data_IF_046352626667
#
_entry.id   IF_046352626667
#
_cell.length_a   1.000
_cell.length_b   1.000
_cell.length_c   1.000
_cell.angle_alpha   90.00
_cell.angle_beta   90.00
_cell.angle_gamma   90.00
#
_symmetry.space_group_name_H-M   'P 1'
#
loop_
_entity.id
_entity.type
_entity.pdbx_description
1 polymer ?
#
# COMPACT_ATOMS: atom_id res chain seq x y z
N UNK A 1 29.77 -13.37 8.25
CA UNK A 1 29.21 -11.90 8.01
C UNK A 1 27.69 -11.56 7.96
N UNK A 2 27.29 -11.06 8.59
CA UNK A 2 25.41 -11.02 8.37
C UNK A 2 25.36 -10.86 7.02
N UNK A 3 25.00 -11.32 5.93
CA UNK A 3 24.64 -10.89 4.60
C UNK A 3 23.30 -10.48 4.82
N UNK A 4 23.38 -9.67 3.47
CA UNK A 4 21.86 -8.62 3.29
C UNK A 4 20.85 -9.39 3.36
N UNK A 5 20.79 -10.31 2.96
CA UNK A 5 19.57 -11.45 3.14
C UNK A 5 19.02 -11.64 4.50
N UNK A 6 19.58 -11.83 5.71
CA UNK A 6 19.50 -11.92 7.02
C UNK A 6 18.67 -9.88 7.54
N UNK A 7 18.78 -8.93 7.08
CA UNK A 7 17.98 -7.96 7.16
C UNK A 7 16.68 -7.75 6.52
N UNK A 8 16.02 -8.40 5.48
CA UNK A 8 14.96 -8.48 4.22
C UNK A 8 14.50 -9.32 4.48
N UNK A 9 12.91 -9.18 4.85
CA UNK A 9 11.78 -10.22 5.08
C UNK A 9 11.36 -10.00 3.34
N UNK A 10 10.68 -11.40 2.77
CA UNK A 10 9.91 -10.99 1.81
C UNK A 10 8.62 -11.85 1.86
N UNK A 11 7.70 -10.98 1.07
CA UNK A 11 5.95 -11.73 1.56
C UNK A 11 5.56 -11.20 0.23
N UNK A 12 5.14 -12.77 -1.25
CA UNK A 12 4.43 -12.66 -2.05
C UNK A 12 3.24 -12.77 -1.77
N UNK A 13 2.50 -12.57 -3.30
CA UNK A 13 0.90 -12.88 -3.32
C UNK A 13 0.68 -14.18 -3.19
N UNK A 14 1.53 -14.97 -4.16
CA UNK A 14 1.63 -16.24 -3.86
C UNK A 14 2.46 -16.66 -2.72
N UNK A 15 2.03 -17.66 -2.07
CA UNK A 15 2.98 -18.40 -1.24
C UNK A 15 4.04 -19.38 -2.11
N UNK A 16 4.85 -19.04 -1.21
CA UNK A 16 6.25 -19.33 -1.45
C UNK A 16 6.87 -20.90 -0.98
N UNK A 17 5.76 -21.45 0.03
CA UNK A 17 5.53 -22.94 0.53
C UNK A 17 4.82 -23.56 -0.30
N UNK A 18 5.58 -24.88 -0.56
CA UNK A 18 4.69 -26.32 -0.42
C UNK A 18 3.71 -26.66 -0.04
N UNK A 19 2.21 -27.29 -0.59
CA UNK A 19 1.43 -27.45 0.20
C UNK A 19 1.26 -28.49 1.02
N UNK A 20 2.17 -29.45 0.84
CA UNK A 20 2.62 -30.57 1.73
C UNK A 20 3.36 -30.30 3.26
N UNK A 21 3.80 -28.91 3.40
CA UNK A 21 4.87 -28.78 4.15
C UNK A 21 3.65 -28.22 5.82
N UNK A 22 3.91 -28.54 6.62
CA UNK A 22 3.71 -28.00 7.49
C UNK A 22 4.51 -26.63 8.39
N UNK A 23 3.60 -25.56 9.35
CA UNK A 23 4.61 -25.24 9.95
C UNK A 23 5.90 -25.77 10.98
N UNK A 24 5.59 -26.72 11.35
CA UNK A 24 6.92 -27.81 12.03
C UNK A 24 7.91 -27.97 11.43
N UNK A 25 7.73 -28.37 9.37
CA UNK A 25 8.42 -28.33 9.01
C UNK A 25 9.55 -27.16 7.92
N UNK A 26 8.18 -26.22 8.24
CA UNK A 26 8.78 -24.65 7.77
C UNK A 26 9.81 -24.31 9.03
N UNK A 27 9.45 -24.24 9.56
CA UNK A 27 10.57 -23.66 11.12
C UNK A 27 11.67 -24.64 10.78
N UNK A 28 11.82 -25.86 10.67
CA UNK A 28 13.03 -26.36 10.64
C UNK A 28 13.67 -26.09 9.30
N UNK A 29 12.95 -26.03 8.17
CA UNK A 29 13.90 -25.29 6.78
C UNK A 29 14.53 -23.93 7.18
N UNK A 30 13.97 -23.27 7.94
CA UNK A 30 14.10 -21.41 7.82
C UNK A 30 15.13 -21.68 8.76
N UNK A 31 15.42 -22.04 10.19
CA UNK A 31 16.50 -22.80 10.72
C UNK A 31 17.67 -22.70 10.00
N UNK A 32 17.56 -23.13 9.13
CA UNK A 32 18.84 -23.72 8.22
C UNK A 32 19.51 -22.94 7.08
N UNK A 33 18.06 -21.65 6.60
CA UNK A 33 18.46 -20.75 5.57
C UNK A 33 18.91 -19.59 6.16
N UNK A 34 18.25 -18.89 7.18
CA UNK A 34 18.81 -18.04 8.04
C UNK A 34 19.53 -17.80 9.41
N UNK A 35 20.51 -16.88 9.38
CA UNK A 35 21.47 -17.48 10.70
C UNK A 35 20.69 -17.12 11.79
N UNK A 36 20.00 -15.76 11.75
CA UNK A 36 19.38 -15.01 12.88
C UNK A 36 17.99 -15.39 13.13
N UNK A 37 17.38 -16.68 12.28
CA UNK A 37 16.04 -17.67 12.87
C UNK A 37 15.93 -17.43 14.23
N UNK A 38 14.79 -16.86 14.31
CA UNK A 38 14.05 -17.34 15.94
C UNK A 38 13.15 -17.79 16.13
N UNK A 39 13.03 -19.65 16.36
CA UNK A 39 12.14 -20.48 16.84
C UNK A 39 11.09 -19.91 17.14
N UNK A 40 11.22 -19.13 18.44
CA UNK A 40 10.55 -19.02 19.62
C UNK A 40 9.17 -17.29 19.09
N UNK A 41 10.33 -16.92 18.41
CA UNK A 41 9.45 -15.58 17.35
C UNK A 41 8.58 -16.01 16.94
N UNK A 42 9.07 -17.36 15.85
CA UNK A 42 8.16 -18.12 14.94
C UNK A 42 6.93 -18.50 15.79
N UNK A 43 6.95 -18.97 16.24
CA UNK A 43 6.30 -20.08 17.15
C UNK A 43 5.07 -18.89 17.94
N UNK A 44 5.76 -17.87 18.00
CA UNK A 44 4.65 -16.66 19.09
C UNK A 44 3.88 -16.34 18.06
N UNK A 45 4.10 -15.64 16.47
CA UNK A 45 3.55 -15.34 15.35
C UNK A 45 2.59 -16.51 14.96
N UNK A 46 3.20 -17.87 15.25
CA UNK A 46 1.83 -18.82 14.72
C UNK A 46 0.22 -18.86 15.42
N UNK A 47 1.37 -18.68 16.89
CA UNK A 47 -0.34 -18.46 18.26
C UNK A 47 -0.69 -17.49 17.87
N UNK A 48 -0.05 -16.02 17.56
CA UNK A 48 -0.73 -14.32 18.16
C UNK A 48 -1.89 -15.17 16.09
N UNK A 49 -1.23 -15.51 14.98
CA UNK A 49 -2.06 -15.74 14.16
C UNK A 49 -2.97 -16.71 14.17
N UNK A 50 -2.96 -17.52 15.48
CA UNK A 50 -4.48 -18.67 15.01
C UNK A 50 -4.25 -19.88 14.03
N UNK A 51 -2.37 -19.86 13.59
CA UNK A 51 -2.47 -20.91 12.86
C UNK A 51 -1.64 -22.58 13.14
N UNK A 52 -2.48 -23.85 13.01
CA UNK A 52 -2.17 -24.57 13.49
C UNK A 52 -0.62 -25.24 12.85
N UNK A 53 0.29 -25.08 13.93
CA UNK A 53 1.56 -25.75 13.47
C UNK A 53 1.97 -26.95 12.82
N UNK A 54 0.89 -28.20 12.82
CA UNK A 54 0.98 -29.47 12.58
C UNK A 54 0.10 -30.04 11.03
N UNK A 55 -0.73 -28.78 10.77
CA UNK A 55 -1.86 -28.46 9.79
C UNK A 55 -0.74 -28.08 8.56
N UNK A 56 -0.76 -28.79 7.39
CA UNK A 56 -0.60 -28.81 5.76
C UNK A 56 -0.46 -27.66 5.69
N UNK A 57 0.01 -26.74 4.97
CA UNK A 57 0.03 -25.28 3.95
C UNK A 57 -1.11 -25.34 2.92
N UNK A 58 -1.38 -26.68 2.29
CA UNK A 58 -2.14 -26.14 1.55
C UNK A 58 -3.76 -26.40 1.84
N UNK A 59 -4.30 -26.82 2.65
CA UNK A 59 -5.07 -26.66 3.53
C UNK A 59 -5.54 -25.18 4.45
N UNK A 60 -4.42 -24.50 4.13
CA UNK A 60 -4.82 -22.86 5.05
C UNK A 60 -5.80 -21.71 3.81
N UNK A 61 -6.54 -21.12 4.53
CA UNK A 61 -6.96 -19.89 3.60
C UNK A 61 -5.88 -19.19 3.16
N UNK A 62 -6.34 -18.42 2.34
CA UNK A 62 -5.25 -17.05 1.50
C UNK A 62 -5.05 -16.22 2.69
N UNK A 63 -5.77 -15.99 3.47
CA UNK A 63 -5.12 -14.99 5.15
C UNK A 63 -4.61 -15.72 5.66
N UNK A 64 -4.78 -16.92 5.96
CA UNK A 64 -3.80 -18.01 6.72
C UNK A 64 -2.54 -18.49 6.26
N UNK A 65 -2.76 -18.52 4.84
CA UNK A 65 -1.22 -18.28 3.86
C UNK A 65 -0.27 -17.04 4.12
N UNK A 66 -1.22 -15.97 3.45
CA UNK A 66 -0.43 -14.59 4.45
C UNK A 66 0.10 -14.34 5.16
N UNK A 67 -1.07 -14.89 6.59
CA UNK A 67 -0.01 -14.38 7.87
C UNK A 67 1.30 -15.60 8.10
N UNK A 68 1.29 -16.54 7.43
CA UNK A 68 1.84 -17.51 7.35
C UNK A 68 3.69 -17.12 6.75
N UNK A 69 3.48 -16.58 5.89
CA UNK A 69 4.75 -15.71 5.26
C UNK A 69 5.20 -14.61 5.71
N UNK A 70 4.71 -13.86 6.48
CA UNK A 70 4.53 -12.37 7.81
C UNK A 70 5.05 -13.15 8.63
N UNK A 71 4.70 -14.16 9.34
CA UNK A 71 5.68 -14.60 10.35
C UNK A 71 6.85 -15.55 9.88
N UNK A 72 7.12 -15.62 9.10
CA UNK A 72 8.39 -16.44 8.37
C UNK A 72 9.04 -15.27 7.77
N UNK A 73 8.63 -14.28 7.61
CA UNK A 73 9.28 -12.68 6.83
C UNK A 73 9.92 -12.08 8.32
N UNK A 74 9.29 -12.20 9.32
CA UNK A 74 9.41 -11.67 10.59
C UNK A 74 10.10 -12.45 11.61
N UNK A 75 10.51 -13.64 11.29
CA UNK A 75 11.13 -14.61 12.30
C UNK A 75 12.72 -14.32 12.32
N UNK A 76 13.05 -13.75 11.68
CA UNK A 76 14.50 -13.81 11.15
C UNK A 76 15.61 -12.64 11.39
N UNK A 77 14.34 -11.85 12.05
CA UNK A 77 15.04 -10.11 12.47
C UNK A 77 15.56 -9.50 11.30
N UNK A 78 14.74 -9.56 10.43
CA UNK A 78 14.04 -9.10 9.34
C UNK A 78 13.41 -7.18 9.69
N UNK A 79 14.80 -6.46 9.04
CA UNK A 79 14.93 -4.56 9.62
C UNK A 79 13.86 -4.12 7.65
N UNK A 80 13.97 -4.82 6.75
CA UNK A 80 12.47 -4.27 5.66
C UNK A 80 12.09 -5.13 5.12
N UNK A 81 10.92 -5.42 5.17
CA UNK A 81 9.39 -6.37 4.70
C UNK A 81 9.55 -5.48 2.98
N UNK A 82 9.44 -6.33 1.99
CA UNK A 82 9.28 -5.97 0.95
C UNK A 82 8.24 -7.25 0.58
N UNK A 83 6.74 -6.66 0.16
CA UNK A 83 5.41 -6.75 -0.25
C UNK A 83 5.18 -6.59 -1.13
N UNK A 84 4.36 -7.64 -1.82
CA UNK A 84 3.18 -8.29 -3.22
C UNK A 84 2.12 -8.20 -2.45
N UNK A 85 1.64 -7.22 -2.83
CA UNK A 85 -0.16 -7.17 -2.84
C UNK A 85 -0.55 -7.98 -1.18
N UNK A 86 0.16 -7.70 -0.40
CA UNK A 86 -0.12 -8.51 1.01
C UNK A 86 -1.63 -8.38 1.47
N UNK A 87 -2.58 -8.06 1.30
CA UNK A 87 -3.86 -7.82 1.53
C UNK A 87 -4.95 -7.67 0.63
N UNK A 88 -4.34 -8.36 -0.85
CA UNK A 88 -5.61 -8.39 -1.70
C UNK A 88 -6.19 -9.81 -1.64
N UNK A 89 -7.44 -9.72 -1.82
CA UNK A 89 -8.43 -10.76 -1.78
C UNK A 89 -8.54 -11.33 -0.55
N UNK A 90 -7.97 -10.53 0.56
CA UNK A 90 -8.66 -11.26 2.07
C UNK A 90 -10.04 -10.41 2.26
N UNK A 91 -10.86 -10.78 3.06
CA UNK A 91 -11.78 -10.73 3.60
C UNK A 91 -11.41 -9.76 5.01
N UNK A 92 -12.23 -8.11 5.04
CA UNK A 92 -12.08 -7.36 5.82
C UNK A 92 -11.55 -7.53 7.31
N UNK A 93 -11.44 -8.18 7.88
CA UNK A 93 -11.40 -8.81 9.36
C UNK A 93 -9.91 -9.11 8.95
N UNK A 94 -9.21 -10.18 8.47
CA UNK A 94 -8.14 -10.85 8.12
C UNK A 94 -7.22 -9.50 7.48
N UNK A 95 -7.52 -8.68 6.74
CA UNK A 95 -7.04 -7.43 5.54
C UNK A 95 -6.72 -6.27 7.51
N UNK A 96 -7.31 -6.07 7.73
CA UNK A 96 -7.12 -5.27 9.58
C UNK A 96 -6.29 -6.06 10.03
N UNK A 97 -6.65 -6.69 10.59
CA UNK A 97 -5.40 -7.80 11.43
C UNK A 97 -4.23 -7.62 10.37
N UNK A 98 -3.74 -7.70 9.21
CA UNK A 98 -2.79 -7.69 9.00
C UNK A 98 -1.97 -6.10 8.69
N UNK A 99 -3.04 -5.07 8.54
CA UNK A 99 -2.52 -4.04 8.49
C UNK A 99 -2.39 -3.18 9.92
N UNK A 100 -2.67 -3.71 11.05
CA UNK A 100 -2.28 -3.74 12.21
C UNK A 100 -0.88 -4.47 12.58
N UNK A 101 -0.85 -5.33 12.24
CA UNK A 101 0.65 -6.12 12.00
C UNK A 101 1.74 -5.19 11.77
N UNK A 102 1.30 -4.44 10.34
CA UNK A 102 2.07 -3.75 9.62
C UNK A 102 3.10 -2.83 10.51
N UNK A 103 1.74 -1.68 11.10
CA UNK A 103 1.57 -0.67 12.03
C UNK A 103 2.35 -0.91 13.21
N UNK A 104 2.23 -2.13 13.95
CA UNK A 104 3.24 -2.64 14.86
C UNK A 104 5.08 -3.08 14.02
N UNK A 105 4.80 -3.23 13.36
CA UNK A 105 6.50 -3.29 12.88
C UNK A 105 6.83 -2.32 12.90
N UNK A 106 6.68 -1.07 12.01
CA UNK A 106 7.25 -0.38 11.38
C UNK A 106 7.37 0.93 13.24
N UNK A 107 6.94 0.43 14.22
CA UNK A 107 6.92 1.49 15.35
C UNK A 107 8.37 1.45 15.68
N UNK A 108 8.86 0.50 15.24
CA UNK A 108 10.96 0.20 15.60
C UNK A 108 11.24 1.37 14.54
N UNK A 109 12.55 1.80 15.60
CA UNK A 109 13.27 3.08 14.59
C UNK A 109 13.77 2.66 13.28
N UNK A 110 14.47 1.31 13.70
CA UNK A 110 15.00 1.00 11.86
C UNK A 110 14.15 -0.13 11.29
N UNK A 111 12.73 0.27 11.34
CA UNK A 111 12.20 -1.33 10.70
C UNK A 111 11.47 -0.10 9.09
N UNK A 112 11.34 -0.60 8.53
CA UNK A 112 10.61 -0.08 6.99
C UNK A 112 9.90 -0.98 6.57
N UNK A 113 8.98 -0.75 5.75
CA UNK A 113 8.14 -1.65 4.86
C UNK A 113 8.03 -0.83 2.98
N UNK A 114 8.22 -2.06 2.52
CA UNK A 114 8.11 -1.56 1.24
C UNK A 114 6.91 -2.44 0.18
N UNK A 115 5.90 -2.17 0.22
CA UNK A 115 4.84 -2.84 0.04
C UNK A 115 4.05 -2.27 -1.74
N UNK A 116 4.00 -3.03 -2.71
CA UNK A 116 2.76 -2.87 -3.67
C UNK A 116 1.39 -3.02 -3.26
N UNK A 117 0.41 -2.25 -3.69
CA UNK A 117 -1.02 -2.40 -3.74
C UNK A 117 -1.25 -1.70 -4.57
N UNK A 118 -3.04 -2.19 -4.77
CA UNK A 118 -3.93 -1.79 -5.59
C UNK A 118 -4.81 -1.43 -4.79
N UNK A 119 -4.68 -0.86 -3.51
CA UNK A 119 -6.06 -0.82 -2.10
C UNK A 119 -5.52 0.46 -1.73
N UNK A 120 -5.78 1.23 -2.42
CA UNK A 120 -5.66 2.74 -2.29
C UNK A 120 -5.85 3.16 -0.65
N UNK A 121 -7.20 2.71 0.37
CA UNK A 121 -7.39 2.89 1.19
C UNK A 121 -6.51 2.38 2.26
N UNK A 122 -5.61 0.56 2.03
CA UNK A 122 -4.90 0.56 2.81
C UNK A 122 -3.35 1.31 2.72
N UNK A 123 -2.98 1.83 1.11
CA UNK A 123 -2.00 3.07 1.67
C UNK A 123 -2.39 3.97 2.48
N UNK A 124 -3.50 4.40 2.52
CA UNK A 124 -3.38 5.90 2.85
C UNK A 124 -3.27 5.55 4.83
N UNK A 125 -3.83 4.32 4.96
CA UNK A 125 -3.80 3.72 6.51
C UNK A 125 -2.26 3.69 6.84
N UNK A 126 -1.25 3.11 5.83
CA UNK A 126 -0.54 2.99 6.73
C UNK A 126 1.10 3.11 6.44
N UNK A 127 0.82 4.03 4.85
CA UNK A 127 2.38 4.45 4.36
C UNK A 127 2.39 6.02 4.42
N UNK A 128 3.72 6.24 4.58
CA UNK A 128 4.33 7.67 4.84
C UNK A 128 4.70 8.61 3.69
N UNK A 129 5.08 7.39 2.68
CA UNK A 129 5.50 8.16 1.52
C UNK A 129 5.17 6.87 0.21
N UNK A 130 4.32 7.50 -0.94
CA UNK A 130 3.68 7.12 -1.80
C UNK A 130 4.04 7.17 -3.52
N UNK A 131 4.45 6.26 -4.33
CA UNK A 131 4.72 6.48 -5.22
C UNK A 131 3.70 5.87 -6.14
N UNK A 132 2.66 6.74 -7.39
CA UNK A 132 1.73 5.93 -8.20
C UNK A 132 2.88 5.92 -9.82
N UNK A 133 2.56 4.61 -9.87
CA UNK A 133 3.09 3.89 -11.60
C UNK A 133 1.75 3.30 -12.57
N UNK A 134 2.13 4.36 -13.24
CA UNK A 134 1.08 4.14 -14.51
C UNK A 134 1.54 3.20 -15.74
N UNK A 135 1.75 2.50 -16.48
CA UNK A 135 2.20 1.99 -17.71
C UNK A 135 3.64 2.19 -17.77
N UNK A 136 4.26 1.79 -16.86
CA UNK A 136 5.65 1.99 -16.16
C UNK A 136 6.45 3.27 -15.75
N UNK A 137 5.48 4.39 -15.90
CA UNK A 137 6.02 5.40 -15.54
C UNK A 137 5.56 6.21 -13.84
N UNK A 138 6.61 7.07 -13.77
CA UNK A 138 5.79 7.39 -11.93
C UNK A 138 5.11 8.38 -12.53
N UNK A 139 3.69 8.50 -12.02
CA UNK A 139 2.49 9.54 -12.05
C UNK A 139 3.05 10.63 -11.30
N UNK A 140 2.96 10.37 -9.80
CA UNK A 140 3.22 11.30 -8.81
C UNK A 140 4.06 9.99 -8.02
N UNK A 141 4.69 11.14 -7.05
CA UNK A 141 5.64 10.32 -5.52
C UNK A 141 5.35 11.67 -4.87
N UNK A 142 5.90 10.97 -3.49
CA UNK A 142 5.75 11.92 -2.48
C UNK A 142 5.55 11.90 -1.29
N UNK A 143 5.84 12.82 0.10
CA UNK A 143 4.74 12.15 1.66
C UNK A 143 3.38 12.48 1.05
N UNK A 144 2.57 11.51 1.67
CA UNK A 144 1.16 11.03 1.01
C UNK A 144 0.64 11.75 1.73
N UNK A 145 0.68 12.23 3.54
CA UNK A 145 -0.20 13.28 3.75
C UNK A 145 0.16 14.68 3.05
N UNK A 146 0.94 15.08 2.98
CA UNK A 146 1.89 16.33 1.87
C UNK A 146 0.93 16.46 0.44
N UNK A 147 0.88 15.22 0.46
CA UNK A 147 0.04 15.14 -1.27
C UNK A 147 -1.38 15.26 -1.04
N UNK A 148 -2.51 14.55 0.28
CA UNK A 148 -3.45 14.93 0.75
C UNK A 148 -4.19 16.65 1.29
N UNK A 149 -2.94 17.23 1.65
CA UNK A 149 -2.60 18.33 1.97
C UNK A 149 -3.03 19.70 0.54
N UNK A 150 -2.30 19.29 -0.19
CA UNK A 150 -1.82 20.17 -1.16
C UNK A 150 -3.03 19.92 -2.33
N UNK A 151 -3.86 18.40 -2.57
CA UNK A 151 -5.13 18.77 -3.74
C UNK A 151 -6.28 19.30 -2.74
N UNK A 152 -7.02 19.45 -3.76
CA UNK A 152 -8.48 19.79 -3.39
C UNK A 152 -9.30 19.02 -4.99
N UNK A 153 -10.55 18.97 -4.52
CA UNK A 153 -11.78 18.46 -5.54
C UNK A 153 -12.45 19.76 -5.67
N UNK A 154 -12.74 20.26 -6.77
CA UNK A 154 -13.36 21.18 -7.01
C UNK A 154 -14.81 20.81 -8.27
N UNK A 155 -15.93 20.60 -7.24
CA UNK A 155 -17.18 19.77 -8.43
C UNK A 155 -17.81 21.42 -8.71
N UNK A 156 -17.87 21.26 -9.50
CA UNK A 156 -18.72 22.45 -10.67
C UNK A 156 -19.22 22.54 -11.86
N UNK A 157 -20.06 23.43 -12.17
CA UNK A 157 -20.31 23.36 -13.88
C UNK A 157 -19.16 23.95 -14.83
N UNK A 158 -18.97 23.18 -15.99
CA UNK A 158 -18.17 23.46 -17.03
C UNK A 158 -18.07 24.97 -17.30
N UNK A 159 -18.68 25.82 -16.54
CA UNK A 159 -18.81 27.05 -17.05
C UNK A 159 -17.51 27.85 -15.82
N UNK A 160 -18.24 27.38 -14.93
CA UNK A 160 -17.22 27.76 -13.54
C UNK A 160 -15.89 27.09 -13.68
N UNK A 161 -15.56 25.72 -13.96
CA UNK A 161 -14.14 25.08 -14.41
C UNK A 161 -13.50 25.84 -15.82
N UNK A 162 -14.02 26.15 -16.27
CA UNK A 162 -13.60 27.79 -17.36
C UNK A 162 -12.61 28.67 -17.05
N UNK A 163 -13.36 29.03 -15.94
CA UNK A 163 -12.85 30.55 -14.76
C UNK A 163 -11.31 29.89 -14.28
N UNK A 164 -11.24 28.68 -13.76
CA UNK A 164 -9.90 27.93 -13.41
C UNK A 164 -8.66 27.89 -14.22
N UNK A 165 -7.51 28.81 -13.84
CA UNK A 165 -7.05 28.79 -14.91
C UNK A 165 -5.85 27.30 -15.09
N UNK A 166 -5.52 27.31 -16.05
CA UNK A 166 -4.76 26.19 -16.16
C UNK A 166 -3.94 25.16 -15.65
N UNK A 167 -3.09 26.19 -14.81
CA UNK A 167 -1.98 26.24 -14.12
C UNK A 167 -2.23 25.96 -12.80
N UNK A 168 -3.13 26.01 -12.37
CA UNK A 168 -3.37 25.84 -10.95
C UNK A 168 -4.33 23.91 -10.77
N UNK A 169 -4.71 23.52 -12.10
CA UNK A 169 -5.34 22.52 -12.68
C UNK A 169 -4.64 21.67 -13.00
N UNK A 170 -4.65 20.03 -12.35
CA UNK A 170 -3.61 18.84 -12.19
C UNK A 170 -4.40 18.06 -13.60
N UNK A 171 -5.92 18.02 -13.65
CA UNK A 171 -7.19 17.36 -14.57
C UNK A 171 -8.36 17.70 -14.46
N UNK A 172 -9.16 17.87 -15.49
CA UNK A 172 -10.71 18.08 -15.15
C UNK A 172 -11.39 16.55 -15.75
N UNK A 173 -12.33 15.93 -15.21
CA UNK A 173 -13.16 14.78 -15.20
C UNK A 173 -14.44 15.47 -15.51
N UNK A 174 -15.49 14.94 -16.21
CA UNK A 174 -16.99 14.63 -16.08
C UNK A 174 -17.63 13.55 -15.33
N UNK A 175 -18.47 13.99 -14.36
CA UNK A 175 -19.14 13.73 -13.80
C UNK A 175 -20.82 13.66 -13.56
N UNK A 176 -21.51 13.02 -12.85
CA UNK A 176 -23.10 13.08 -13.27
C UNK A 176 -23.23 13.91 -13.24
N UNK A 177 -23.24 15.78 -12.46
CA UNK A 177 -23.83 16.79 -11.92
C UNK A 177 -23.02 17.74 -12.50
N UNK A 178 -21.53 17.56 -13.40
CA UNK A 178 -20.77 18.09 -14.08
C UNK A 178 -19.69 18.29 -13.85
N UNK A 179 -18.82 18.63 -13.90
CA UNK A 179 -17.14 18.48 -13.75
C UNK A 179 -16.52 18.17 -12.22
N UNK A 180 -15.56 17.63 -12.37
CA UNK A 180 -14.92 17.17 -11.00
C UNK A 180 -13.16 17.88 -11.43
N UNK A 181 -12.54 18.77 -10.75
CA UNK A 181 -11.53 19.37 -11.19
C UNK A 181 -10.67 19.47 -9.98
N UNK A 182 -9.35 18.18 -10.33
CA UNK A 182 -8.53 17.82 -9.50
C UNK A 182 -7.50 19.44 -9.29
N UNK A 183 -7.46 20.13 -8.24
CA UNK A 183 -6.60 21.33 -8.50
C UNK A 183 -5.34 20.88 -6.99
N UNK A 184 -3.77 21.18 -7.49
CA UNK A 184 -3.20 21.57 -6.89
C UNK A 184 -2.49 22.76 -5.69
N UNK A 185 -2.32 22.87 -5.02
CA UNK A 185 -1.93 23.66 -4.22
C UNK A 185 -3.14 24.94 -3.48
N UNK A 186 -3.93 23.47 -2.95
CA UNK A 186 -5.05 23.56 -2.23
C UNK A 186 -5.31 25.00 -1.26
N UNK A 187 -3.76 25.30 -0.93
CA UNK A 187 -4.29 27.04 -0.09
C UNK A 187 -3.91 27.96 -1.13
N UNK A 188 -3.81 27.77 -2.48
CA UNK A 188 -3.03 29.47 -2.94
C UNK A 188 -4.86 29.30 -4.07
N UNK A 189 -5.34 28.06 -4.13
CA UNK A 189 -6.28 28.31 -5.11
C UNK A 189 -7.53 28.30 -4.21
N UNK A 190 -7.74 28.31 -3.17
CA UNK A 190 -9.01 28.35 -1.73
C UNK A 190 -8.93 30.06 -1.67
N UNK A 191 -7.78 30.97 -1.97
CA UNK A 191 -7.79 32.62 -2.11
C UNK A 191 -8.39 33.02 -3.01
N UNK A 192 -7.94 32.06 -4.40
CA UNK A 192 -7.91 32.67 -5.51
C UNK A 192 -9.61 32.03 -6.22
N UNK A 193 -10.15 31.10 -5.50
CA UNK A 193 -11.75 30.82 -6.22
C UNK A 193 -12.26 31.29 -5.15
N UNK A 194 -12.61 31.58 -4.31
CA UNK A 194 -13.17 31.76 -2.98
C UNK A 194 -14.75 31.53 -3.12
N UNK A 195 -15.70 31.21 -4.01
CA UNK A 195 -16.63 30.93 -4.44
C UNK A 195 -16.77 29.74 -5.36
N UNK A 196 -16.09 29.11 -5.37
CA UNK A 196 -15.87 27.55 -5.48
C UNK A 196 -15.88 27.01 -4.22
N UNK A 197 -16.73 26.03 -3.94
CA UNK A 197 -16.71 25.04 -3.18
C UNK A 197 -14.98 24.05 -3.11
N UNK A 198 -14.21 23.51 -2.49
CA UNK A 198 -13.22 22.60 -2.31
C UNK A 198 -13.45 21.49 -1.33
N UNK A 199 -13.31 20.19 -1.71
CA UNK A 199 -13.51 19.18 -1.35
C UNK A 199 -12.57 18.46 -0.57
N UNK A 200 -12.16 18.39 0.06
CA UNK A 200 -10.64 16.76 0.54
C UNK A 200 -10.63 15.61 -0.41
N UNK A 201 -9.84 15.26 -1.28
CA UNK A 201 -9.18 14.22 -1.88
C UNK A 201 -8.98 13.64 -1.05
N UNK A 202 -9.68 12.56 -1.45
CA UNK A 202 -8.77 10.65 -1.35
C UNK A 202 -7.83 10.42 -2.12
N UNK A 203 -7.10 9.37 -1.42
CA UNK A 203 -5.41 9.45 -2.41
C UNK A 203 -5.63 8.59 -3.53
N UNK A 204 -6.93 8.02 -3.73
CA UNK A 204 -7.66 7.12 -5.12
C UNK A 204 -8.33 8.29 -6.00
N UNK A 205 -8.72 9.14 -5.24
CA UNK A 205 -9.03 10.25 -6.17
C UNK A 205 -8.07 11.28 -7.22
N UNK A 206 -7.34 11.52 -6.09
CA UNK A 206 -5.77 12.03 -7.09
C UNK A 206 -4.87 10.90 -7.73
N UNK A 207 -5.26 10.03 -7.58
CA UNK A 207 -4.26 8.84 -8.35
C UNK A 207 -5.17 8.76 -9.95
N UNK A 208 -6.69 8.55 -10.03
CA UNK A 208 -7.54 9.02 -10.71
C UNK A 208 -6.85 9.94 -11.88
N UNK A 209 -7.12 11.03 -11.04
CA UNK A 209 -6.69 12.33 -12.20
C UNK A 209 -5.27 12.24 -12.20
N UNK A 210 -3.98 12.35 -11.90
CA UNK A 210 -3.20 11.82 -12.45
C UNK A 210 -3.10 11.02 -13.33
N UNK A 211 -3.37 9.76 -13.23
CA UNK A 211 -3.68 8.51 -14.88
C UNK A 211 -4.02 9.18 -15.76
N UNK A 212 -5.32 9.75 -15.53
CA UNK A 212 -5.82 10.20 -16.64
C UNK A 212 -5.21 11.52 -16.90
N UNK A 213 -4.29 12.22 -16.50
CA UNK A 213 -3.30 13.83 -17.51
C UNK A 213 -2.31 12.77 -18.12
N UNK A 214 -1.80 11.65 -17.21
CA UNK A 214 -0.72 10.86 -18.37
C UNK A 214 -1.26 10.40 -19.54
N UNK A 215 -2.50 9.91 -19.33
CA UNK A 215 -3.15 9.76 -20.64
C UNK A 215 -3.09 10.40 -21.50
N UNK A 216 -4.03 11.85 -21.24
CA UNK A 216 -3.92 12.66 -21.98
C UNK A 216 -3.22 13.37 -22.91
N UNK A 217 -1.45 13.77 -22.02
CA UNK A 217 -0.77 14.14 -22.71
C UNK A 217 0.66 12.90 -23.90
N UNK A 218 0.18 11.40 -23.66
CA UNK A 218 0.39 10.73 -24.28
C UNK A 218 -0.60 11.01 -25.47
N UNK A 219 -1.84 11.31 -25.58
CA UNK A 219 -2.25 10.62 -27.05
C UNK A 219 -2.30 12.05 -27.92
N UNK A 220 -1.93 13.57 -26.90
CA UNK A 220 -1.16 14.66 -27.92
C UNK A 220 0.07 14.56 -28.66
N UNK A 221 1.02 13.53 -28.24
CA UNK A 221 2.43 13.38 -28.42
C UNK A 221 2.55 12.26 -29.31
#
# INVERSE_FOLDING_TARGET
GKTLKDDIGVVFDEMGFHDFLTGVQINKIMSKMYTNWSEEVFTGYMKKFGLPMKKKCGKFSRGMRMKLQIAVAMSHGAKLLIMDEPTSGLDPIVRNEILEIFQEFVMEEDHTILLSSHITGDIERIADMVVFIDKGRIVLSGEKDVILENHAMIKCSKKDADTIAKEDIVSVRQSAFGVDVLVHDKKACARKYEKLTMEQCTLEEIMIHYVNRANNESKEA
#
